data_IF_673786435912
#
_entry.id   IF_673786435912
#
_cell.length_a   1.000
_cell.length_b   1.000
_cell.length_c   1.000
_cell.angle_alpha   90.00
_cell.angle_beta   90.00
_cell.angle_gamma   90.00
#
_symmetry.space_group_name_H-M   'P 1'
#
loop_
_entity.id
_entity.type
_entity.pdbx_description
1 polymer ?
#
# COMPACT_ATOMS: atom_id res chain seq x y z
N UNK A 1 9.78 -8.08 7.16
CA UNK A 1 9.80 -9.20 6.01
C UNK A 1 8.41 -9.74 5.56
N UNK A 2 7.13 -9.60 6.27
CA UNK A 2 6.00 -9.99 5.69
C UNK A 2 5.58 -8.63 4.10
N UNK A 3 5.74 -7.66 4.62
CA UNK A 3 5.84 -6.66 3.97
C UNK A 3 6.57 -6.68 2.15
N UNK A 4 8.17 -7.29 2.96
CA UNK A 4 8.85 -7.68 1.88
C UNK A 4 8.57 -9.02 1.15
N UNK A 5 8.15 -9.79 1.42
CA UNK A 5 7.69 -11.23 0.77
C UNK A 5 6.57 -10.63 0.12
N UNK A 6 5.28 -10.24 0.08
CA UNK A 6 4.37 -9.56 -0.14
C UNK A 6 4.76 -8.65 -1.60
N UNK A 7 5.67 -8.16 -1.65
CA UNK A 7 6.44 -7.29 -2.83
C UNK A 7 7.49 -8.04 -3.50
N UNK A 8 7.97 -9.11 -2.85
CA UNK A 8 9.04 -10.21 -3.95
C UNK A 8 8.38 -11.17 -4.93
N UNK A 9 7.62 -11.87 -4.02
CA UNK A 9 6.78 -12.72 -4.87
C UNK A 9 6.38 -12.04 -6.19
N UNK A 10 6.25 -12.98 -7.33
CA UNK A 10 5.82 -12.47 -8.48
C UNK A 10 4.15 -12.90 -8.88
N UNK A 11 3.59 -12.04 -9.42
CA UNK A 11 2.32 -11.64 -9.69
C UNK A 11 1.28 -12.75 -9.51
N UNK A 12 2.19 -13.58 -10.09
CA UNK A 12 1.33 -15.32 -10.65
C UNK A 12 0.67 -15.94 -9.12
N UNK A 13 1.91 -15.47 -7.69
CA UNK A 13 1.43 -16.71 -6.65
C UNK A 13 0.47 -15.92 -5.66
N UNK A 14 0.00 -14.67 -6.13
CA UNK A 14 -0.89 -14.21 -5.39
C UNK A 14 -2.58 -14.65 -6.19
N UNK A 15 -2.28 -14.88 -7.52
CA UNK A 15 -3.53 -15.11 -8.23
C UNK A 15 -3.81 -16.48 -8.12
N UNK A 16 -2.97 -17.15 -8.11
CA UNK A 16 -2.88 -18.66 -7.81
C UNK A 16 -4.28 -19.25 -6.73
N UNK A 17 -3.44 -18.94 -5.37
CA UNK A 17 -4.45 -19.53 -4.36
C UNK A 17 -5.67 -18.24 -4.55
N UNK A 18 -6.34 -17.07 -4.76
CA UNK A 18 -7.25 -16.42 -4.79
C UNK A 18 -8.19 -16.91 -5.43
N UNK A 19 -8.27 -17.61 -6.81
CA UNK A 19 -8.50 -18.31 -7.56
C UNK A 19 -8.79 -19.70 -7.24
N UNK A 20 -8.01 -20.19 -6.49
CA UNK A 20 -8.75 -21.49 -5.77
C UNK A 20 -9.47 -21.42 -4.72
N UNK A 21 -9.67 -20.44 -4.12
CA UNK A 21 -10.50 -20.32 -3.15
C UNK A 21 -12.16 -19.96 -3.15
N UNK A 22 -11.54 -18.80 -4.64
CA UNK A 22 -12.70 -18.03 -5.05
C UNK A 22 -13.78 -18.13 -6.14
N UNK A 23 -12.37 -18.85 -6.73
CA UNK A 23 -12.84 -19.12 -8.58
C UNK A 23 -12.55 -17.92 -9.13
N UNK A 24 -12.88 -18.34 -10.87
CA UNK A 24 -12.21 -17.15 -11.64
C UNK A 24 -13.72 -16.12 -11.96
N UNK A 25 -13.35 -15.03 -10.76
CA UNK A 25 -14.39 -13.57 -10.97
C UNK A 25 -13.70 -12.91 -10.73
N UNK A 26 -14.52 -11.05 -11.23
CA UNK A 26 -14.08 -9.99 -10.77
C UNK A 26 -13.59 -9.64 -9.34
N UNK A 27 -14.02 -10.54 -8.19
CA UNK A 27 -14.37 -10.15 -6.74
C UNK A 27 -13.08 -11.05 -6.60
N UNK A 28 -12.35 -12.00 -7.20
CA UNK A 28 -10.98 -12.65 -7.05
C UNK A 28 -10.46 -11.89 -7.50
N UNK A 29 -10.20 -11.30 -8.24
CA UNK A 29 -9.09 -10.41 -8.90
C UNK A 29 -9.04 -9.39 -8.61
N UNK A 30 -10.01 -8.78 -7.87
CA UNK A 30 -9.94 -7.25 -6.88
C UNK A 30 -9.31 -7.69 -5.64
N UNK A 31 -9.29 -8.88 -4.92
CA UNK A 31 -8.47 -9.37 -3.73
C UNK A 31 -7.18 -9.77 -4.09
N UNK A 32 -6.44 -10.13 -5.32
CA UNK A 32 -5.50 -10.21 -5.60
C UNK A 32 -4.85 -8.83 -5.69
N UNK A 33 -5.50 -7.83 -6.60
CA UNK A 33 -5.12 -6.60 -6.53
C UNK A 33 -4.45 -5.70 -5.32
N UNK A 34 -5.76 -6.28 -4.56
CA UNK A 34 -5.49 -5.46 -3.00
C UNK A 34 -4.45 -5.95 -2.55
N UNK A 35 -4.34 -6.93 -2.56
CA UNK A 35 -2.76 -7.89 -1.60
C UNK A 35 -1.48 -7.26 -2.25
N UNK A 36 -1.53 -7.11 -3.80
CA UNK A 36 -0.55 -6.93 -4.22
C UNK A 36 -0.03 -5.37 -4.11
N UNK A 37 -1.31 -4.61 -4.31
CA UNK A 37 -1.06 -2.92 -3.93
C UNK A 37 -0.74 -2.42 -2.64
N UNK A 38 -0.96 -3.33 -1.44
CA UNK A 38 -0.72 -3.00 0.05
C UNK A 38 0.31 -2.62 0.43
N UNK A 39 1.44 -2.74 -0.28
CA UNK A 39 2.58 -2.84 0.23
C UNK A 39 3.49 -1.12 0.10
N UNK A 40 3.21 -0.66 -1.12
CA UNK A 40 3.41 0.50 -1.46
C UNK A 40 3.01 2.01 -0.29
N UNK A 41 1.55 1.81 -0.24
CA UNK A 41 1.47 2.65 0.75
C UNK A 41 1.85 2.58 2.00
N UNK A 42 1.94 1.79 2.80
CA UNK A 42 2.58 1.56 3.77
C UNK A 42 3.97 1.95 4.00
N UNK A 43 4.81 1.37 3.31
CA UNK A 43 6.34 1.77 2.96
C UNK A 43 6.48 3.21 2.80
N UNK A 44 5.75 3.78 1.92
CA UNK A 44 5.57 5.03 1.73
C UNK A 44 5.16 6.21 3.20
N UNK A 45 4.36 5.89 3.53
CA UNK A 45 3.54 6.24 5.01
C UNK A 45 4.56 5.85 6.13
N UNK A 46 5.19 4.38 6.15
CA UNK A 46 6.37 5.01 7.14
C UNK A 46 7.68 6.00 7.42
N UNK A 47 7.79 5.68 5.55
CA UNK A 47 9.18 6.75 5.39
C UNK A 47 8.95 8.22 5.53
N UNK A 48 7.64 8.24 5.25
CA UNK A 48 7.05 9.64 5.56
C UNK A 48 7.36 10.37 6.76
N UNK A 49 6.95 9.43 7.47
CA UNK A 49 6.51 9.29 9.26
C UNK A 49 7.29 9.57 10.00
N UNK A 50 8.64 8.34 9.74
CA UNK A 50 10.04 8.67 10.28
C UNK A 50 11.07 9.72 9.77
N UNK A 51 10.95 10.42 8.85
CA UNK A 51 11.91 11.44 7.94
C UNK A 51 11.35 12.86 8.06
N UNK A 52 9.94 12.84 8.75
CA UNK A 52 9.38 14.28 9.58
C UNK A 52 10.60 14.65 10.75
N UNK A 53 10.86 16.24 10.47
CA UNK A 53 12.05 16.30 11.17
C UNK A 53 11.38 16.57 12.64
N UNK A 54 13.06 16.03 13.37
CA UNK A 54 12.72 16.04 15.07
C UNK A 54 12.38 17.24 15.60
N UNK A 55 13.23 18.13 15.14
CA UNK A 55 13.10 19.99 15.39
C UNK A 55 11.60 20.14 15.84
N UNK A 56 10.98 20.00 14.31
CA UNK A 56 9.18 20.56 14.50
C UNK A 56 8.43 19.60 15.52
N UNK A 57 9.18 18.43 15.73
CA UNK A 57 8.42 17.12 16.36
C UNK A 57 8.60 17.76 18.31
N UNK A 58 9.94 17.98 18.39
CA UNK A 58 10.35 18.09 19.71
C UNK A 58 9.69 19.60 19.99
N UNK A 59 9.63 20.54 18.91
CA UNK A 59 8.98 22.21 19.35
C UNK A 59 7.40 21.82 20.16
N UNK A 60 6.60 20.61 18.78
CA UNK A 60 5.29 20.73 19.32
C UNK A 60 5.42 19.51 20.73
N UNK A 61 5.67 18.69 20.88
CA UNK A 61 5.96 18.05 22.17
C UNK A 61 6.21 19.33 23.33
N UNK A 62 6.94 20.21 23.24
CA UNK A 62 7.82 21.56 24.18
C UNK A 62 6.25 22.20 24.22
N UNK A 63 5.13 22.52 23.31
CA UNK A 63 4.03 23.25 23.65
C UNK A 63 2.64 22.32 24.17
N UNK A 64 3.41 20.83 24.77
CA UNK A 64 2.39 20.03 25.52
C UNK A 64 1.34 19.59 24.75
N UNK A 65 2.12 18.90 23.13
CA UNK A 65 0.76 18.07 22.25
C UNK A 65 0.94 16.91 23.18
N UNK A 66 -0.24 15.92 22.72
CA UNK A 66 0.00 14.76 23.56
C UNK A 66 0.08 14.12 21.99
N UNK A 67 0.76 12.84 21.98
CA UNK A 67 1.62 12.09 20.78
C UNK A 67 0.34 11.82 19.98
N UNK A 68 -0.92 11.44 20.24
CA UNK A 68 -2.08 11.35 19.15
C UNK A 68 -2.15 12.83 18.16
N UNK A 69 -2.42 13.73 18.84
CA UNK A 69 -1.90 15.85 18.12
C UNK A 69 -0.41 15.40 17.84
N UNK A 70 0.16 15.50 18.32
CA UNK A 70 1.94 15.21 17.73
C UNK A 70 1.90 13.99 16.39
N UNK A 71 1.09 13.06 16.14
CA UNK A 71 0.81 12.84 15.24
C UNK A 71 0.13 13.07 14.14
N UNK A 72 -1.43 13.22 14.69
CA UNK A 72 -2.48 14.13 13.43
C UNK A 72 -2.22 15.17 13.24
N UNK A 73 -1.39 16.05 13.53
CA UNK A 73 -1.52 17.57 13.73
C UNK A 73 -0.09 18.10 13.26
N UNK A 74 0.97 17.19 13.84
CA UNK A 74 2.16 17.83 13.02
C UNK A 74 3.13 16.73 12.01
N UNK A 75 2.96 15.23 12.87
CA UNK A 75 4.07 14.22 11.49
C UNK A 75 3.02 13.66 10.55
N UNK A 76 1.81 13.99 10.46
CA UNK A 76 1.04 13.60 9.61
C UNK A 76 0.45 14.41 8.28
N UNK A 77 0.55 15.68 8.55
CA UNK A 77 0.51 16.90 7.65
C UNK A 77 1.59 16.56 7.29
N UNK A 78 3.03 16.72 7.88
CA UNK A 78 4.42 17.07 6.92
C UNK A 78 4.74 16.01 6.35
N UNK A 79 4.21 14.98 6.73
CA UNK A 79 4.12 13.34 5.77
C UNK A 79 3.54 13.59 4.50
N UNK A 80 2.24 14.14 4.03
CA UNK A 80 1.28 14.23 3.21
C UNK A 80 2.20 13.66 1.61
N UNK A 81 3.20 14.83 1.67
CA UNK A 81 3.83 14.84 0.41
C UNK A 81 4.29 13.47 -0.21
N UNK A 82 4.98 12.81 0.75
CA UNK A 82 5.47 11.61 0.42
C UNK A 82 4.47 10.27 0.74
N UNK A 83 3.30 10.37 1.88
CA UNK A 83 1.86 9.75 1.44
C UNK A 83 1.44 9.83 0.19
N UNK A 84 1.08 10.84 -0.40
CA UNK A 84 0.80 11.27 -1.82
C UNK A 84 1.56 10.57 -2.93
N UNK A 85 2.82 10.29 -2.93
CA UNK A 85 3.94 9.77 -3.80
C UNK A 85 3.58 8.32 -3.47
N UNK A 86 3.47 7.88 -2.34
CA UNK A 86 3.09 6.70 -1.99
C UNK A 86 1.34 6.01 -2.99
N UNK A 87 0.44 6.72 -2.43
CA UNK A 87 -0.72 6.78 -3.12
C UNK A 87 -0.65 6.97 -5.08
N UNK A 88 0.33 7.65 -5.23
CA UNK A 88 0.32 7.44 -7.09
C UNK A 88 1.09 5.95 -7.49
N UNK A 89 2.06 5.39 -6.45
CA UNK A 89 2.77 4.14 -6.68
C UNK A 89 2.22 2.98 -6.17
N UNK A 90 0.96 3.05 -5.22
CA UNK A 90 -0.23 2.32 -5.27
C UNK A 90 -1.10 2.39 -6.58
N UNK A 91 -1.36 3.02 -7.09
CA UNK A 91 -2.15 3.36 -8.02
C UNK A 91 -1.52 2.52 -9.21
N UNK A 92 -0.32 2.69 -9.80
CA UNK A 92 0.34 2.30 -10.74
C UNK A 92 0.44 1.23 -10.50
N UNK A 93 0.70 0.43 -9.39
CA UNK A 93 0.77 -1.35 -8.75
C UNK A 93 -0.38 -1.53 -9.27
N UNK A 94 -1.44 -1.43 -8.97
CA UNK A 94 -2.84 -1.68 -9.20
C UNK A 94 -3.23 -1.86 -10.08
N UNK A 95 -3.11 -1.01 -11.02
CA UNK A 95 -3.53 -0.96 -12.63
C UNK A 95 -2.41 -1.77 -13.45
N UNK A 96 -1.16 -1.82 -12.99
CA UNK A 96 -0.40 -3.30 -13.38
C UNK A 96 -1.03 -4.27 -13.30
N UNK A 97 -1.70 -4.66 -11.94
CA UNK A 97 -1.83 -6.02 -11.49
C UNK A 97 -3.29 -6.11 -12.15
N UNK A 98 -4.48 -5.22 -12.29
CA UNK A 98 -5.22 -5.03 -13.23
C UNK A 98 -5.40 -6.06 -14.48
N UNK A 99 -4.02 -5.38 -15.24
CA UNK A 99 -3.98 -5.59 -16.55
C UNK A 99 -3.34 -7.28 -16.46
N UNK A 100 -2.88 -7.61 -15.45
CA UNK A 100 -2.66 -9.01 -15.90
C UNK A 100 -3.94 -10.02 -15.46
N UNK A 101 -4.50 -9.49 -14.39
CA UNK A 101 -6.08 -10.13 -13.61
C UNK A 101 -6.87 -10.03 -15.05
N UNK A 102 -7.18 -9.19 -15.93
CA UNK A 102 -7.87 -8.96 -16.68
C UNK A 102 -7.45 -10.22 -17.89
N UNK A 103 -5.80 -10.37 -18.24
CA UNK A 103 -5.42 -11.13 -18.90
C UNK A 103 -5.57 -12.85 -18.49
N UNK A 104 -5.38 -12.98 -17.30
CA UNK A 104 -6.26 -14.24 -16.51
C UNK A 104 -7.76 -14.67 -16.85
N UNK A 105 -8.70 -13.54 -16.51
CA UNK A 105 -10.23 -13.52 -16.08
C UNK A 105 -10.55 -13.61 -17.66
N UNK A 106 -10.16 -12.84 -18.81
CA UNK A 106 -10.42 -12.72 -20.26
C UNK A 106 -10.07 -14.16 -21.21
N UNK A 107 -9.17 -15.26 -20.48
CA UNK A 107 -8.82 -16.24 -21.04
C UNK A 107 -9.82 -17.10 -20.23
N UNK A 108 -10.86 -17.45 -20.83
CA UNK A 108 -11.97 -18.96 -20.79
C UNK A 108 -10.44 -19.84 -20.16
N UNK A 109 -10.61 -20.04 -18.64
CA UNK A 109 -10.59 -21.91 -18.94
C UNK A 109 -11.04 -22.52 -20.07
N UNK A 110 -10.52 -23.12 -20.95
CA UNK A 110 -11.61 -23.53 -22.38
C UNK A 110 -12.03 -24.19 -21.84
#
# INVERSE_FOLDING_TARGET
PICDALQTMPQFVFLIPALMFFKVGEFTALIAIMLYAIVPPIRYVEHGLRHVRADVVEAVEQMGATPLQTLLQAKLPLALPVVMLGLNQTIMAALSMLAIAALVGTRDLG
#
